data_IF_232307565186
#
_entry.id   IF_232307565186
#
_cell.length_a   1.000
_cell.length_b   1.000
_cell.length_c   1.000
_cell.angle_alpha   90.00
_cell.angle_beta   90.00
_cell.angle_gamma   90.00
#
_symmetry.space_group_name_H-M   'P 1'
#
loop_
_entity.id
_entity.type
_entity.pdbx_description
1 polymer ?
#
# COMPACT_ATOMS: atom_id res chain seq x y z
N UNK A 1 12.01 0.73 49.58
CA UNK A 1 10.98 -0.28 49.61
C UNK A 1 10.89 -0.72 51.39
N UNK A 2 11.28 -1.21 51.91
CA UNK A 2 11.57 -1.77 53.49
C UNK A 2 10.63 -0.91 54.52
N UNK A 3 10.49 0.16 54.60
CA UNK A 3 9.86 0.86 55.68
C UNK A 3 8.10 1.40 55.90
N UNK A 4 8.23 1.39 53.80
CA UNK A 4 6.32 1.03 54.06
C UNK A 4 5.03 0.17 54.36
N UNK A 5 5.80 -1.00 53.54
CA UNK A 5 5.38 -1.79 53.54
C UNK A 5 5.18 -2.83 55.45
N UNK A 6 6.14 -2.17 56.23
CA UNK A 6 6.00 -2.97 57.37
C UNK A 6 5.16 -2.12 58.06
N UNK A 7 4.99 -0.59 58.08
CA UNK A 7 3.75 0.33 57.92
C UNK A 7 2.47 -0.15 58.51
N UNK A 8 2.31 -0.64 56.83
CA UNK A 8 0.90 -0.86 56.47
C UNK A 8 0.39 -2.36 57.02
N UNK A 9 0.89 -3.26 56.96
CA UNK A 9 1.02 -4.22 57.84
C UNK A 9 0.73 -4.36 59.54
N UNK A 10 1.39 -3.14 59.98
CA UNK A 10 1.05 -3.25 61.79
C UNK A 10 0.00 -2.43 61.55
N UNK A 11 -0.61 -1.69 60.30
CA UNK A 11 -2.07 -0.74 60.62
C UNK A 11 -3.25 -1.96 60.52
N UNK A 12 -3.59 -2.61 59.58
CA UNK A 12 -3.66 -4.01 59.25
C UNK A 12 -4.45 -4.73 60.33
N UNK A 13 -3.00 -4.95 61.11
CA UNK A 13 -3.17 -6.01 62.37
C UNK A 13 -3.64 -5.04 62.98
N UNK A 14 -3.89 -3.83 63.23
CA UNK A 14 -4.48 -3.32 64.67
C UNK A 14 -5.84 -2.92 64.02
N UNK A 15 -6.17 -3.01 62.73
CA UNK A 15 -7.61 -2.76 62.47
C UNK A 15 -8.27 -4.71 62.68
N UNK A 16 -7.33 -5.53 62.69
CA UNK A 16 -8.22 -6.78 62.72
C UNK A 16 -8.06 -7.13 64.60
N UNK A 17 -7.43 -6.34 65.09
CA UNK A 17 -7.69 -6.41 67.03
C UNK A 17 -8.75 -5.49 66.76
N UNK A 18 -8.75 -4.28 66.53
CA UNK A 18 -10.14 -3.48 66.43
C UNK A 18 -11.15 -4.43 66.35
N UNK A 19 -11.74 -5.24 65.14
CA UNK A 19 -12.78 -5.82 64.72
C UNK A 19 -13.03 -7.11 65.85
N UNK A 20 -11.92 -7.52 66.67
CA UNK A 20 -12.11 -8.59 67.27
C UNK A 20 -12.45 -7.85 68.75
N UNK A 21 -11.79 -6.76 68.92
CA UNK A 21 -12.84 -5.47 69.94
C UNK A 21 -13.89 -5.58 69.98
N UNK A 22 -14.20 -5.26 69.22
CA UNK A 22 -15.88 -4.98 68.68
C UNK A 22 -16.57 -6.42 68.99
N UNK A 23 -16.24 -7.44 68.29
CA UNK A 23 -16.86 -8.81 68.30
C UNK A 23 -16.82 -8.89 69.90
N UNK A 24 -16.11 -8.72 70.78
CA UNK A 24 -15.92 -9.50 72.21
C UNK A 24 -16.90 -8.36 73.32
N UNK A 25 -17.16 -7.21 72.74
CA UNK A 25 -17.53 -6.36 72.91
C UNK A 25 -19.06 -6.44 72.72
N UNK A 26 -19.46 -6.70 71.80
CA UNK A 26 -20.74 -7.03 71.20
C UNK A 26 -21.08 -8.37 72.18
N UNK A 27 -20.38 -9.59 71.98
CA UNK A 27 -20.53 -10.65 72.56
C UNK A 27 -21.13 -10.24 74.19
N UNK A 28 -20.19 -9.50 75.05
CA UNK A 28 -20.35 -9.35 76.38
C UNK A 28 -21.79 -8.67 76.50
N UNK A 29 -22.44 -7.14 75.77
CA UNK A 29 -23.44 -6.38 75.89
C UNK A 29 -24.83 -7.56 75.31
N UNK A 30 -24.28 -8.85 74.64
CA UNK A 30 -25.67 -9.81 74.35
C UNK A 30 -25.73 -11.31 75.46
N UNK A 31 -24.72 -10.88 76.60
CA UNK A 31 -24.92 -12.12 77.86
C UNK A 31 -24.28 -13.20 77.11
N UNK A 32 -23.69 -13.65 76.02
CA UNK A 32 -23.24 -14.77 74.85
C UNK A 32 -24.51 -15.35 74.46
N UNK A 33 -25.99 -14.85 74.83
CA UNK A 33 -27.04 -15.56 74.40
C UNK A 33 -26.98 -15.74 72.47
N UNK A 34 -26.68 -14.93 72.14
CA UNK A 34 -26.22 -14.30 70.52
C UNK A 34 -25.58 -15.80 70.10
N UNK A 35 -25.92 -16.82 69.42
CA UNK A 35 -25.42 -17.86 69.14
C UNK A 35 -24.49 -17.64 67.91
N UNK A 36 -24.77 -16.20 66.70
CA UNK A 36 -23.56 -16.14 66.13
C UNK A 36 -22.33 -15.24 66.63
N UNK A 37 -22.55 -14.24 67.50
CA UNK A 37 -21.65 -13.65 68.48
C UNK A 37 -20.45 -14.96 68.98
N UNK A 38 -20.95 -16.13 69.98
CA UNK A 38 -20.77 -16.67 70.63
C UNK A 38 -19.56 -17.87 69.68
N UNK A 39 -19.83 -17.78 68.79
CA UNK A 39 -19.17 -18.46 67.59
C UNK A 39 -18.30 -17.84 67.03
N UNK A 40 -18.10 -16.32 66.85
CA UNK A 40 -17.07 -15.63 66.56
C UNK A 40 -16.16 -15.45 67.67
N UNK A 41 -16.65 -15.53 69.07
CA UNK A 41 -15.90 -15.53 69.85
C UNK A 41 -14.73 -16.15 70.79
N UNK A 42 -14.90 -17.47 69.39
CA UNK A 42 -14.03 -18.70 69.64
C UNK A 42 -12.24 -17.80 69.79
N UNK A 43 -11.75 -18.15 70.73
CA UNK A 43 -9.88 -17.99 70.39
C UNK A 43 -9.58 -18.27 69.08
N UNK A 44 -9.93 -19.36 68.63
CA UNK A 44 -9.56 -20.01 67.29
C UNK A 44 -10.30 -18.53 65.91
N UNK A 45 -11.38 -18.48 66.17
CA UNK A 45 -11.78 -17.68 64.97
C UNK A 45 -10.97 -15.91 65.32
N UNK A 46 -11.36 -15.86 66.25
CA UNK A 46 -10.61 -14.54 66.66
C UNK A 46 -9.05 -14.32 65.86
N UNK A 47 -8.26 -15.20 66.64
CA UNK A 47 -7.04 -15.49 66.36
C UNK A 47 -7.01 -15.55 64.39
N UNK A 48 -7.92 -16.51 63.90
CA UNK A 48 -8.06 -16.05 62.37
C UNK A 48 -8.42 -14.89 61.52
N UNK A 49 -8.96 -14.13 62.62
CA UNK A 49 -9.43 -12.46 61.82
C UNK A 49 -7.96 -11.87 61.97
N UNK A 50 -7.30 -12.06 62.56
CA UNK A 50 -6.55 -10.68 63.27
C UNK A 50 -4.96 -11.53 62.00
N UNK A 51 -4.90 -12.71 62.13
CA UNK A 51 -3.89 -13.39 60.62
C UNK A 51 -4.60 -13.21 59.26
N UNK A 52 -5.90 -13.22 59.12
CA UNK A 52 -6.23 -13.20 57.77
C UNK A 52 -6.28 -11.87 57.07
N UNK A 53 -6.30 -10.79 57.81
CA UNK A 53 -6.09 -9.76 57.41
C UNK A 53 -5.06 -9.00 56.80
N UNK A 54 -3.89 -8.76 57.46
CA UNK A 54 -2.32 -9.07 57.41
C UNK A 54 -2.18 -10.01 56.00
N UNK A 55 -2.18 -11.36 55.87
CA UNK A 55 -1.98 -12.36 54.35
C UNK A 55 -2.92 -11.34 53.66
N UNK A 56 -3.97 -11.61 53.88
CA UNK A 56 -4.59 -11.13 52.37
C UNK A 56 -3.89 -9.39 51.87
N UNK A 57 -3.83 -8.75 52.56
CA UNK A 57 -2.58 -7.60 52.29
C UNK A 57 -1.49 -8.10 51.73
N UNK A 58 -1.02 -8.44 52.14
CA UNK A 58 0.83 -9.03 51.33
C UNK A 58 0.23 -10.37 50.28
N UNK A 59 -1.19 -11.15 50.24
CA UNK A 59 -1.24 -11.63 48.76
C UNK A 59 -1.53 -10.61 47.94
N UNK A 60 -2.03 -9.70 47.97
CA UNK A 60 -2.59 -8.61 47.17
C UNK A 60 -1.27 -7.81 47.08
N UNK A 61 -0.54 -7.43 47.57
CA UNK A 61 0.56 -6.72 47.32
C UNK A 61 1.16 -7.51 46.45
N UNK A 62 1.57 -8.59 46.57
CA UNK A 62 2.38 -9.58 45.79
C UNK A 62 1.69 -9.77 44.38
N UNK A 63 0.49 -10.27 44.69
CA UNK A 63 0.06 -9.49 43.37
C UNK A 63 0.31 -8.44 42.48
N UNK A 64 -0.21 -7.47 43.09
CA UNK A 64 -0.02 -6.00 43.00
C UNK A 64 1.69 -6.13 42.24
N UNK A 65 2.70 -6.49 42.98
CA UNK A 65 4.22 -6.31 42.55
C UNK A 65 4.84 -7.33 41.19
N UNK A 66 3.56 -8.30 41.58
CA UNK A 66 4.11 -8.94 40.57
C UNK A 66 3.68 -8.57 38.91
N UNK A 67 2.69 -7.95 38.87
CA UNK A 67 1.89 -7.61 37.36
C UNK A 67 2.64 -6.08 37.38
N UNK A 68 3.13 -5.45 38.36
CA UNK A 68 4.15 -3.84 37.86
C UNK A 68 5.43 -4.66 37.66
N UNK A 69 6.26 -6.13 38.04
CA UNK A 69 7.43 -6.30 37.44
C UNK A 69 7.63 -6.69 36.31
N UNK A 70 6.49 -7.34 35.82
CA UNK A 70 5.68 -7.68 34.45
C UNK A 70 5.42 -7.10 33.94
N UNK A 71 4.88 -5.67 34.03
CA UNK A 71 4.79 -4.66 33.37
C UNK A 71 6.17 -3.91 32.86
N UNK A 72 7.06 -3.88 33.40
CA UNK A 72 8.64 -3.41 33.78
C UNK A 72 9.45 -4.20 32.99
N UNK A 73 8.95 -5.59 33.09
CA UNK A 73 10.30 -6.55 31.78
C UNK A 73 9.91 -6.23 30.81
N UNK A 74 8.34 -6.32 30.38
CA UNK A 74 7.98 -6.43 29.25
C UNK A 74 8.46 -5.13 28.38
N UNK A 75 8.15 -3.46 29.30
CA UNK A 75 8.45 -2.34 28.72
C UNK A 75 9.97 -2.17 28.45
N UNK A 76 11.22 -3.00 29.36
CA UNK A 76 12.31 -2.85 29.11
C UNK A 76 13.10 -3.52 27.52
N UNK A 77 12.03 -4.96 27.64
CA UNK A 77 11.99 -6.09 26.12
C UNK A 77 11.89 -4.87 24.91
N UNK A 78 10.44 -3.85 25.07
CA UNK A 78 10.29 -3.43 23.86
C UNK A 78 10.97 -2.24 23.48
N UNK A 79 11.54 -1.40 24.70
CA UNK A 79 12.65 -0.91 24.60
C UNK A 79 14.05 -1.40 23.84
N UNK A 80 14.51 -2.62 24.70
CA UNK A 80 15.63 -2.84 23.25
C UNK A 80 15.47 -3.45 22.21
N UNK A 81 13.77 -3.68 21.87
CA UNK A 81 13.36 -4.08 20.27
C UNK A 81 13.90 -2.67 19.73
N UNK A 82 13.07 -1.52 20.48
CA UNK A 82 13.25 -0.60 19.89
C UNK A 82 14.15 -0.07 19.19
N UNK A 83 15.36 0.02 19.99
CA UNK A 83 17.01 0.29 20.12
C UNK A 83 17.52 -0.65 19.11
N UNK A 84 17.13 -2.07 18.70
CA UNK A 84 17.71 -2.99 17.92
C UNK A 84 17.07 -1.94 16.39
N UNK A 85 15.94 -2.15 16.18
CA UNK A 85 15.39 -1.53 14.81
C UNK A 85 15.84 -0.05 14.80
N UNK A 86 15.87 0.27 15.46
CA UNK A 86 16.31 1.91 15.15
C UNK A 86 17.23 1.93 14.65
N UNK A 87 18.94 1.38 15.42
CA UNK A 87 20.01 1.46 14.66
C UNK A 87 19.91 0.94 13.30
N UNK A 88 18.73 -0.29 13.11
CA UNK A 88 19.54 -1.05 11.99
C UNK A 88 18.69 -0.06 10.95
N UNK A 89 18.26 0.98 10.94
CA UNK A 89 17.74 1.93 10.53
C UNK A 89 18.33 2.72 10.06
N UNK A 90 18.81 3.37 11.29
CA UNK A 90 19.92 4.45 11.59
C UNK A 90 21.50 4.20 10.87
N UNK A 91 21.35 3.00 10.61
CA UNK A 91 22.84 2.48 10.19
C UNK A 91 22.36 2.60 8.31
N UNK A 92 21.63 2.21 7.79
CA UNK A 92 20.74 1.78 6.70
C UNK A 92 20.43 3.01 5.97
N UNK A 93 19.96 4.30 6.64
CA UNK A 93 19.64 5.79 6.10
C UNK A 93 20.81 6.15 6.53
N UNK A 94 22.05 6.09 7.15
CA UNK A 94 23.27 7.20 6.95
C UNK A 94 23.91 6.11 5.77
N UNK A 95 23.82 5.24 5.30
CA UNK A 95 24.43 4.68 4.51
C UNK A 95 23.72 5.27 2.40
N UNK A 96 22.32 4.96 2.83
CA UNK A 96 21.78 5.98 1.89
C UNK A 96 21.91 7.59 1.71
N UNK A 97 22.14 8.02 2.54
CA UNK A 97 22.37 9.45 3.06
C UNK A 97 23.86 10.01 2.20
N UNK A 98 24.59 8.63 2.84
CA UNK A 98 25.83 9.13 1.79
C UNK A 98 25.81 8.75 0.18
N UNK A 99 25.24 7.36 -0.18
CA UNK A 99 25.55 7.39 -1.62
C UNK A 99 24.32 8.50 -2.83
N UNK A 100 23.28 8.84 -1.66
CA UNK A 100 22.32 9.14 -2.45
C UNK A 100 21.35 8.58 -3.62
N UNK A 101 21.47 7.38 -3.28
CA UNK A 101 20.75 6.29 -3.62
C UNK A 101 19.86 5.42 -2.66
N UNK A 102 18.75 4.80 -3.68
CA UNK A 102 17.84 4.09 -2.80
C UNK A 102 17.46 2.73 -3.82
N UNK A 103 18.29 1.52 -3.87
CA UNK A 103 18.25 0.85 -4.76
C UNK A 103 17.15 -0.32 -4.06
N UNK A 104 16.63 -1.25 -4.34
CA UNK A 104 15.48 -1.72 -4.08
C UNK A 104 15.89 -2.59 -2.83
N UNK A 105 16.81 -3.16 -3.08
CA UNK A 105 17.11 -3.85 -1.98
C UNK A 105 17.31 -3.60 -0.68
N UNK A 106 17.63 -2.30 -0.50
CA UNK A 106 17.38 -1.23 0.41
C UNK A 106 16.00 0.04 1.37
N UNK A 107 15.36 -0.02 -0.29
CA UNK A 107 13.67 -0.18 0.30
C UNK A 107 13.47 -1.01 0.95
N UNK A 108 13.12 -2.39 0.16
CA UNK A 108 13.04 -3.52 0.61
C UNK A 108 13.27 -3.90 2.24
N UNK A 109 14.49 -3.39 2.63
CA UNK A 109 14.95 -3.98 3.77
C UNK A 109 14.41 -2.70 4.86
N UNK A 110 13.82 -1.53 4.41
CA UNK A 110 12.96 -0.69 5.02
C UNK A 110 11.60 -1.19 5.41
N UNK A 111 11.22 -1.41 4.19
CA UNK A 111 9.93 -1.86 4.20
C UNK A 111 9.71 -3.54 5.63
N UNK A 112 10.85 -4.37 5.22
CA UNK A 112 10.97 -5.72 6.61
C UNK A 112 11.37 -4.85 7.95
N UNK A 113 12.27 -4.16 8.20
CA UNK A 113 12.32 -3.54 9.32
C UNK A 113 10.99 -3.11 9.77
N UNK A 114 9.97 -2.00 9.22
CA UNK A 114 9.25 -1.83 10.11
C UNK A 114 7.76 -2.70 9.83
N UNK A 115 7.54 -3.57 9.55
CA UNK A 115 6.43 -4.16 9.21
C UNK A 115 6.83 -5.62 10.56
N UNK A 116 8.64 -6.00 10.53
CA UNK A 116 8.44 -6.68 11.56
C UNK A 116 8.64 -6.38 12.74
N UNK A 117 8.86 -4.81 13.06
CA UNK A 117 8.72 -4.08 14.40
C UNK A 117 7.55 -3.55 14.31
N UNK A 118 6.57 -3.86 13.82
CA UNK A 118 4.74 -3.29 14.18
C UNK A 118 3.91 -4.97 14.39
N UNK A 119 4.91 -6.04 14.24
CA UNK A 119 3.75 -7.27 14.12
C UNK A 119 4.49 -7.86 15.34
N UNK A 120 5.85 -7.68 16.07
CA UNK A 120 6.39 -7.47 17.44
C UNK A 120 5.59 -6.41 18.38
N UNK A 121 5.50 -5.48 18.29
CA UNK A 121 5.35 -4.43 18.92
C UNK A 121 3.42 -4.33 19.36
N UNK A 122 2.92 -5.20 17.67
CA UNK A 122 1.51 -5.16 18.15
C UNK A 122 1.13 -6.77 19.44
N UNK A 123 1.77 -7.34 19.62
CA UNK A 123 1.60 -8.31 20.69
C UNK A 123 1.55 -7.76 22.46
N UNK A 124 2.67 -6.51 22.01
CA UNK A 124 3.38 -5.78 23.19
C UNK A 124 1.98 -4.55 23.33
N UNK A 125 1.55 -3.78 22.58
CA UNK A 125 0.88 -2.28 22.38
C UNK A 125 -0.49 -2.82 22.96
N UNK A 126 -0.93 -4.27 22.96
CA UNK A 126 -2.69 -4.84 23.69
C UNK A 126 -2.47 -5.02 25.03
N UNK A 127 -1.54 -4.97 26.01
CA UNK A 127 -0.75 -5.23 26.94
C UNK A 127 -0.57 -4.17 27.92
N UNK A 128 0.52 -2.79 27.14
CA UNK A 128 1.01 -1.86 27.62
C UNK A 128 0.73 -0.75 26.14
N UNK A 129 -0.19 0.51 26.39
CA UNK A 129 0.08 1.48 26.07
C UNK A 129 1.07 2.47 26.28
N UNK A 130 2.55 1.96 25.09
CA UNK A 130 3.91 2.74 25.73
C UNK A 130 4.03 3.74 24.32
N UNK A 131 4.25 4.91 24.72
CA UNK A 131 4.61 5.60 23.50
C UNK A 131 6.25 5.83 23.31
N UNK A 132 6.37 4.69 22.37
CA UNK A 132 8.14 4.22 21.92
C UNK A 132 7.76 4.09 20.42
N UNK A 133 8.56 4.65 19.70
CA UNK A 133 8.29 4.67 18.48
C UNK A 133 9.57 4.57 17.12
N UNK A 134 9.84 4.10 16.27
CA UNK A 134 11.14 4.20 16.11
C UNK A 134 10.90 5.68 15.13
N UNK A 135 12.36 5.80 14.76
CA UNK A 135 12.30 7.44 13.80
C UNK A 135 11.69 7.38 12.71
N UNK A 136 10.99 7.20 12.53
CA UNK A 136 10.01 7.45 11.37
C UNK A 136 10.52 8.72 10.36
N UNK A 137 10.70 9.69 11.39
CA UNK A 137 11.10 11.06 10.75
C UNK A 137 12.65 11.41 10.01
N UNK A 138 13.57 10.53 10.61
CA UNK A 138 14.36 10.71 9.99
C UNK A 138 14.48 10.10 8.58
N UNK A 139 14.16 9.02 8.71
CA UNK A 139 14.19 7.81 7.62
C UNK A 139 13.32 8.56 6.60
N UNK A 140 12.26 9.35 6.81
CA UNK A 140 11.26 10.38 6.13
C UNK A 140 11.97 11.26 4.79
N UNK A 141 12.49 11.77 6.04
CA UNK A 141 13.71 12.94 5.33
C UNK A 141 14.25 12.73 4.66
N UNK A 142 15.17 11.33 5.01
CA UNK A 142 16.34 10.77 3.77
C UNK A 142 16.04 10.20 2.81
N UNK A 143 15.03 9.35 3.02
CA UNK A 143 14.14 8.83 1.40
C UNK A 143 13.72 9.16 0.64
N UNK A 144 13.04 10.78 1.08
CA UNK A 144 12.23 11.51 0.34
C UNK A 144 13.73 12.80 -0.57
N UNK A 145 14.77 12.80 0.28
CA UNK A 145 15.78 13.98 -0.58
C UNK A 145 16.11 13.38 -1.48
N UNK A 146 15.61 12.13 -2.20
CA UNK A 146 16.31 11.39 -3.11
C UNK A 146 15.77 12.01 -4.28
N UNK A 147 16.39 13.27 -5.18
CA UNK A 147 15.65 13.36 -6.17
C UNK A 147 16.18 11.92 -7.68
N UNK A 148 14.73 12.66 -8.02
CA UNK A 148 14.63 11.40 -9.37
C UNK A 148 15.93 11.16 -11.01
N UNK A 149 15.23 10.79 -11.50
CA UNK A 149 16.51 11.11 -12.35
C UNK A 149 15.99 11.59 -13.75
N UNK A 150 16.59 11.93 -14.90
CA UNK A 150 16.20 13.29 -15.66
C UNK A 150 14.72 11.90 -16.62
N UNK A 151 14.04 12.37 -17.03
CA UNK A 151 13.01 11.62 -18.17
C UNK A 151 12.37 10.92 -17.01
N UNK A 152 11.77 11.55 -16.09
CA UNK A 152 10.83 11.07 -14.81
C UNK A 152 9.60 11.23 -15.30
N UNK A 153 8.91 11.82 -16.29
CA UNK A 153 7.81 12.22 -16.82
C UNK A 153 7.68 11.54 -18.06
N UNK A 154 8.57 10.80 -18.81
CA UNK A 154 8.59 9.87 -19.66
C UNK A 154 7.94 7.95 -19.06
N UNK A 155 6.87 7.60 -19.26
CA UNK A 155 6.59 6.25 -19.58
C UNK A 155 7.44 5.23 -20.12
N UNK A 156 8.18 4.24 -19.47
CA UNK A 156 9.19 3.12 -19.93
C UNK A 156 10.70 3.83 -20.09
N UNK A 157 11.27 4.74 -18.87
CA UNK A 157 12.80 4.95 -18.98
C UNK A 157 12.95 4.35 -17.61
N UNK A 158 13.48 2.74 -17.77
CA UNK A 158 13.86 2.34 -16.27
C UNK A 158 14.56 2.59 -14.95
N UNK A 159 15.05 3.61 -15.18
CA UNK A 159 15.78 4.45 -14.37
C UNK A 159 14.92 4.96 -13.38
N UNK A 160 13.95 5.43 -13.98
CA UNK A 160 12.55 6.43 -13.67
C UNK A 160 11.85 5.66 -12.90
N UNK A 161 11.37 4.17 -13.47
CA UNK A 161 10.31 3.57 -13.31
C UNK A 161 11.02 2.75 -11.48
N UNK A 162 12.45 2.58 -11.57
CA UNK A 162 13.07 2.02 -10.36
C UNK A 162 12.79 2.99 -9.75
N UNK A 163 13.59 4.21 -9.66
CA UNK A 163 13.12 5.02 -8.43
C UNK A 163 12.04 5.39 -8.26
N UNK A 164 11.03 5.42 -8.69
CA UNK A 164 9.40 5.20 -8.53
C UNK A 164 8.99 4.16 -7.61
N UNK A 165 8.99 3.04 -7.99
CA UNK A 165 9.09 1.70 -7.28
C UNK A 165 9.99 2.23 -5.93
N UNK A 166 11.29 2.07 -5.97
CA UNK A 166 11.69 1.82 -5.20
C UNK A 166 11.63 3.28 -3.80
N UNK A 167 11.30 4.40 -4.29
CA UNK A 167 11.07 5.46 -3.35
C UNK A 167 9.28 5.21 -2.40
N UNK A 168 8.37 4.06 -3.47
CA UNK A 168 7.19 4.28 -2.85
C UNK A 168 7.63 2.80 -1.79
N UNK A 169 8.21 1.65 -2.21
CA UNK A 169 8.57 0.48 -0.89
C UNK A 169 8.93 0.98 -0.08
N UNK A 170 9.75 1.55 0.02
CA UNK A 170 10.12 2.76 1.45
C UNK A 170 9.48 3.45 1.93
N UNK A 171 8.55 4.42 1.03
CA UNK A 171 7.85 5.66 1.87
C UNK A 171 6.25 5.10 1.93
N UNK A 172 6.18 4.31 1.37
CA UNK A 172 4.33 3.96 2.20
C UNK A 172 4.47 3.39 3.49
N UNK A 173 5.25 2.50 4.29
CA UNK A 173 5.26 2.32 5.07
C UNK A 173 5.87 2.78 6.15
N UNK A 174 6.67 3.81 6.06
CA UNK A 174 6.91 4.84 6.93
C UNK A 174 5.93 6.21 6.97
N UNK A 175 5.08 6.33 6.15
CA UNK A 175 4.38 6.98 6.12
C UNK A 175 3.03 6.95 6.62
N UNK A 176 2.63 5.53 6.67
CA UNK A 176 1.86 4.96 7.62
C UNK A 176 1.50 5.65 9.13
N UNK A 177 3.24 5.36 9.47
CA UNK A 177 3.53 4.93 10.72
C UNK A 177 3.48 6.56 11.04
N UNK A 178 4.01 7.36 10.34
CA UNK A 178 4.14 9.06 10.44
C UNK A 178 2.60 9.46 10.87
N UNK A 179 1.49 8.69 10.09
CA UNK A 179 0.09 9.45 10.40
C UNK A 179 -0.33 8.55 11.21
N UNK A 180 -0.09 7.63 11.49
CA UNK A 180 -0.60 6.62 13.27
C UNK A 180 0.14 7.22 14.36
N UNK A 181 0.77 7.71 13.97
CA UNK A 181 1.73 8.84 15.13
C UNK A 181 1.27 10.44 15.10
N UNK A 182 0.24 10.88 14.91
CA UNK A 182 -0.05 11.78 14.27
C UNK A 182 0.76 12.97 14.61
N UNK A 183 2.34 12.78 13.52
CA UNK A 183 3.19 14.02 13.01
C UNK A 183 3.19 14.12 12.25
N UNK A 184 2.14 14.53 11.07
CA UNK A 184 1.73 14.75 9.72
C UNK A 184 2.94 16.18 9.49
N UNK A 185 2.97 17.01 10.69
CA UNK A 185 3.54 18.38 10.19
C UNK A 185 5.38 18.31 9.53
N UNK A 186 5.56 17.01 9.56
CA UNK A 186 6.93 16.89 9.22
C UNK A 186 6.84 16.87 7.30
N UNK A 187 5.71 16.53 6.56
CA UNK A 187 5.18 16.12 5.24
C UNK A 187 5.38 18.03 4.72
N UNK A 188 5.49 19.18 5.87
CA UNK A 188 5.45 19.91 5.56
C UNK A 188 7.10 20.48 5.07
N UNK A 189 8.16 19.48 5.94
CA UNK A 189 9.33 19.76 6.35
C UNK A 189 10.00 20.18 5.04
N UNK A 190 11.21 20.84 4.78
CA UNK A 190 12.05 21.31 3.40
C UNK A 190 12.56 20.01 2.90
N UNK A 191 13.10 19.11 4.46
CA UNK A 191 13.62 17.50 3.83
C UNK A 191 12.79 16.46 3.19
N UNK A 192 11.72 16.94 3.49
CA UNK A 192 10.72 16.02 2.57
C UNK A 192 10.00 16.69 1.44
N UNK A 193 10.76 16.66 0.70
CA UNK A 193 10.78 16.72 -0.91
C UNK A 193 9.92 15.57 -1.69
N UNK A 194 10.21 14.60 -2.33
CA UNK A 194 9.94 13.83 -3.51
C UNK A 194 9.32 12.66 -2.46
N UNK A 195 7.88 12.19 -3.25
CA UNK A 195 7.12 11.26 -3.39
C UNK A 195 6.23 10.64 -4.42
N UNK A 196 6.17 9.16 -4.44
CA UNK A 196 5.76 8.62 -5.57
C UNK A 196 4.81 7.10 -5.63
N UNK A 197 4.22 6.94 -6.15
CA UNK A 197 2.83 5.79 -6.41
C UNK A 197 2.58 6.29 -4.79
N UNK A 198 2.25 7.38 -4.26
CA UNK A 198 1.26 7.60 -2.89
C UNK A 198 0.02 7.49 -3.19
N UNK A 199 -1.01 7.05 -3.05
CA UNK A 199 -2.56 7.36 -2.75
C UNK A 199 -2.80 8.32 -1.68
N UNK A 200 -3.04 9.46 -1.63
CA UNK A 200 -3.43 10.71 -0.55
C UNK A 200 -4.86 10.65 -0.29
N UNK A 201 -5.39 10.34 0.56
CA UNK A 201 -6.46 11.03 1.27
C UNK A 201 -7.23 9.55 0.99
N UNK A 202 -6.37 8.17 1.14
CA UNK A 202 -7.54 7.19 1.45
C UNK A 202 -7.25 6.32 2.64
N UNK A 203 -7.71 5.52 3.36
CA UNK A 203 -7.52 4.92 4.87
C UNK A 203 -5.76 4.44 4.56
N UNK A 204 -5.10 4.69 5.79
CA UNK A 204 -3.64 4.91 6.39
C UNK A 204 -2.89 5.81 5.44
N UNK A 205 -3.36 6.94 4.61
CA UNK A 205 -3.14 8.33 4.12
C UNK A 205 -3.86 9.29 4.37
N UNK A 206 -4.84 9.57 5.24
CA UNK A 206 -5.82 10.61 5.77
C UNK A 206 -4.49 11.98 6.39
N UNK A 207 -3.69 12.85 5.63
CA UNK A 207 -3.80 14.08 6.02
C UNK A 207 -4.28 14.91 6.23
N UNK A 208 -4.55 16.00 6.90
CA UNK A 208 -5.34 17.40 7.12
C UNK A 208 -4.30 18.49 7.36
N UNK A 209 -4.80 19.83 6.96
CA UNK A 209 -3.98 20.83 7.29
C UNK A 209 -2.28 20.69 6.97
N UNK A 210 -2.33 20.26 6.46
CA UNK A 210 -0.49 20.41 5.51
C UNK A 210 -0.31 21.54 4.71
N UNK A 211 0.61 22.54 4.95
CA UNK A 211 1.19 23.21 4.07
C UNK A 211 2.39 22.52 3.20
N UNK A 212 2.14 21.97 2.08
CA UNK A 212 2.88 21.52 1.24
C UNK A 212 3.87 22.36 -0.01
N UNK A 213 5.11 22.92 0.54
CA UNK A 213 6.07 23.89 -0.25
C UNK A 213 6.73 23.01 -0.77
N UNK A 214 7.20 23.37 -1.97
CA UNK A 214 8.32 23.05 -2.88
C UNK A 214 8.59 21.74 -2.95
N UNK A 215 7.13 20.54 -3.15
CA UNK A 215 7.24 19.46 -3.30
C UNK A 215 7.36 19.09 -4.44
N UNK A 216 7.59 17.69 -5.11
CA UNK A 216 7.37 16.72 -6.06
C UNK A 216 6.28 15.54 -5.93
N UNK A 217 5.59 15.71 -6.58
CA UNK A 217 4.54 13.83 -6.10
C UNK A 217 4.66 13.84 -7.59
N UNK A 218 5.19 12.56 -7.87
CA UNK A 218 5.24 11.57 -9.08
C UNK A 218 4.30 10.67 -9.19
N UNK A 219 3.67 10.53 -10.22
CA UNK A 219 2.39 9.05 -10.16
C UNK A 219 1.79 9.30 -9.07
N UNK A 220 1.24 10.33 -8.14
CA UNK A 220 0.71 10.14 -7.11
C UNK A 220 -0.68 10.20 -7.51
N UNK A 221 -1.49 9.81 -6.83
CA UNK A 221 -3.00 9.83 -6.52
C UNK A 221 -3.31 10.74 -5.26
N UNK A 222 -4.98 11.53 -5.46
CA UNK A 222 -5.36 12.51 -4.63
C UNK A 222 -6.68 11.96 -4.45
N UNK A 223 -7.45 12.29 -2.90
CA UNK A 223 -8.68 12.10 -3.09
C UNK A 223 -9.04 13.95 -3.15
N UNK A 224 -10.19 14.54 -3.75
CA UNK A 224 -10.91 16.30 -4.04
C UNK A 224 -10.69 16.77 -1.95
N UNK A 225 -10.89 15.84 -1.52
CA UNK A 225 -11.48 15.81 -0.23
C UNK A 225 -9.90 16.52 0.61
N UNK A 226 -8.89 15.61 0.04
CA UNK A 226 -7.09 15.94 0.48
C UNK A 226 -6.86 17.21 -0.26
N UNK A 227 -7.20 17.43 -1.55
CA UNK A 227 -6.34 18.54 -2.12
C UNK A 227 -7.45 19.94 -1.47
N UNK A 228 -8.57 20.16 -0.86
CA UNK A 228 -9.23 21.13 -0.47
C UNK A 228 -8.98 21.20 0.96
N UNK A 229 -8.46 20.02 2.10
CA UNK A 229 -7.96 20.20 3.25
C UNK A 229 -6.84 20.64 3.36
N UNK A 230 -5.57 20.70 2.36
CA UNK A 230 -4.29 20.65 2.78
C UNK A 230 -4.22 22.11 1.43
N UNK A 231 -2.63 22.25 1.26
CA UNK A 231 -2.08 23.79 0.57
C UNK A 231 -0.93 23.46 0.08
N UNK A 232 -0.99 23.96 -1.23
CA UNK A 232 0.33 23.62 -2.11
C UNK A 232 0.85 24.53 -2.75
N UNK A 233 2.07 24.51 -2.36
CA UNK A 233 2.89 26.30 -2.72
C UNK A 233 3.76 25.89 -3.28
N UNK A 234 4.05 26.23 -5.15
CA UNK A 234 5.44 25.69 -5.87
C UNK A 234 5.44 24.11 -5.48
N UNK A 235 4.88 23.60 -6.06
CA UNK A 235 4.86 22.20 -6.14
C UNK A 235 4.71 22.12 -7.25
N UNK A 236 5.61 20.86 -7.62
CA UNK A 236 5.51 20.24 -8.89
C UNK A 236 4.80 18.79 -8.73
N UNK A 237 4.08 18.68 -9.92
CA UNK A 237 2.68 17.55 -10.31
C UNK A 237 3.29 16.75 -11.82
N UNK A 238 3.74 15.31 -11.61
CA UNK A 238 4.20 14.76 -12.46
C UNK A 238 2.93 13.36 -12.73
N UNK A 239 2.51 13.34 -13.85
CA UNK A 239 1.70 12.28 -14.21
C UNK A 239 0.61 12.02 -12.93
N UNK A 240 0.05 12.77 -12.41
CA UNK A 240 -1.18 12.30 -10.97
C UNK A 240 -2.19 12.64 -11.53
N UNK A 241 -3.19 12.25 -10.40
CA UNK A 241 -4.52 12.08 -10.79
C UNK A 241 -5.51 12.68 -9.62
N UNK A 242 -6.91 12.74 -9.70
CA UNK A 242 -7.29 12.31 -8.35
C UNK A 242 -8.37 11.51 -8.84
N UNK A 243 -8.28 10.23 -7.55
CA UNK A 243 -8.89 9.36 -7.63
C UNK A 243 -10.61 9.39 -7.11
N UNK A 244 -11.25 10.09 -6.62
CA UNK A 244 -12.41 10.26 -6.17
C UNK A 244 -13.30 11.89 -5.93
N UNK A 245 -14.36 12.05 -5.80
CA UNK A 245 -14.63 13.39 -5.63
C UNK A 245 -14.06 14.75 -6.70
N UNK A 246 -15.06 15.65 -6.71
CA UNK A 246 -14.92 17.02 -7.78
C UNK A 246 -14.38 17.92 -7.20
N UNK A 247 -13.10 18.13 -7.48
CA UNK A 247 -12.66 19.63 -7.26
C UNK A 247 -13.96 20.82 -7.36
N UNK A 248 -13.78 21.73 -6.23
CA UNK A 248 -14.17 22.94 -6.63
C UNK A 248 -13.51 23.73 -7.49
N UNK A 249 -13.98 25.03 -8.48
CA UNK A 249 -13.30 25.29 -9.48
C UNK A 249 -12.05 26.46 -8.62
N UNK A 250 -12.24 26.71 -7.14
CA UNK A 250 -11.63 27.40 -6.86
C UNK A 250 -10.17 26.86 -6.62
N UNK A 251 -10.82 25.54 -6.04
CA UNK A 251 -9.42 24.72 -5.57
C UNK A 251 -8.53 24.40 -7.12
N UNK A 252 -9.35 23.94 -8.23
CA UNK A 252 -8.40 23.46 -9.04
C UNK A 252 -7.79 24.49 -9.42
N UNK A 253 -7.77 26.04 -9.75
CA UNK A 253 -6.85 27.34 -10.04
C UNK A 253 -6.15 27.38 -9.04
N UNK A 254 -6.29 27.08 -7.84
CA UNK A 254 -4.94 26.99 -7.03
C UNK A 254 -4.18 26.33 -7.09
N UNK A 255 -4.45 24.56 -7.42
CA UNK A 255 -3.59 23.99 -7.99
C UNK A 255 -3.03 23.91 -8.85
N UNK A 256 -3.35 24.08 -10.26
CA UNK A 256 -3.18 24.60 -11.44
C UNK A 256 -2.22 25.61 -11.13
N UNK A 257 -1.82 26.74 -10.24
CA UNK A 257 -0.71 27.74 -10.10
C UNK A 257 0.60 27.16 -9.24
N UNK A 258 0.39 25.48 -9.68
CA UNK A 258 1.44 24.96 -9.37
C UNK A 258 2.29 24.20 -10.71
N UNK A 259 3.53 23.98 -10.73
CA UNK A 259 3.97 23.11 -11.92
C UNK A 259 3.33 21.67 -11.97
N UNK A 260 2.59 21.47 -13.38
CA UNK A 260 2.22 20.23 -13.90
C UNK A 260 3.20 20.23 -15.07
N UNK A 261 3.55 18.47 -15.00
CA UNK A 261 4.59 17.97 -16.25
C UNK A 261 3.76 16.91 -16.81
N UNK A 262 3.27 16.11 -18.05
CA UNK A 262 2.78 15.28 -17.94
C UNK A 262 1.28 15.54 -18.35
N UNK A 263 0.57 14.24 -17.48
CA UNK A 263 -1.23 14.80 -17.30
C UNK A 263 -1.54 14.68 -15.90
N UNK A 264 -2.08 15.42 -15.66
CA UNK A 264 -3.16 15.48 -14.23
C UNK A 264 -4.56 15.16 -15.10
N UNK A 265 -5.01 14.18 -13.71
CA UNK A 265 -6.54 13.62 -14.09
C UNK A 265 -7.44 14.00 -13.50
N UNK A 266 -8.79 13.98 -13.51
CA UNK A 266 -9.72 14.03 -12.66
C UNK A 266 -10.45 12.48 -12.42
N UNK A 267 -11.45 12.91 -11.42
CA UNK A 267 -11.83 11.50 -11.25
C UNK A 267 -12.55 10.80 -12.51
N UNK A 268 -13.17 11.48 -13.39
CA UNK A 268 -13.13 11.47 -14.96
C UNK A 268 -12.27 10.76 -15.80
N UNK A 269 -10.98 10.80 -15.47
CA UNK A 269 -10.28 10.41 -16.26
C UNK A 269 -9.68 11.80 -17.52
N UNK A 270 -10.44 12.89 -16.79
CA UNK A 270 -9.99 14.28 -17.55
C UNK A 270 -8.96 14.74 -17.22
N UNK A 271 -8.13 15.13 -18.32
CA UNK A 271 -7.01 15.61 -18.20
C UNK A 271 -7.01 17.30 -18.03
N UNK A 272 -7.61 18.12 -16.90
CA UNK A 272 -7.95 19.58 -16.45
C UNK A 272 -6.83 19.97 -16.73
N UNK A 273 -5.70 19.66 -16.81
CA UNK A 273 -4.34 20.45 -16.82
C UNK A 273 -3.85 20.76 -18.45
N UNK A 274 -4.53 20.31 -19.25
CA UNK A 274 -4.64 20.06 -21.00
C UNK A 274 -5.33 21.12 -21.60
N UNK A 275 -6.51 21.77 -20.75
CA UNK A 275 -7.27 22.80 -21.12
C UNK A 275 -7.19 24.21 -21.73
N UNK A 276 -5.72 24.35 -21.46
CA UNK A 276 -5.30 25.66 -22.30
C UNK A 276 -4.41 25.51 -23.61
N UNK A 277 -3.81 24.05 -24.18
CA UNK A 277 -3.30 23.22 -25.01
C UNK A 277 -4.64 23.02 -26.30
N UNK A 278 -5.10 24.28 -26.97
CA UNK A 278 -6.08 24.13 -28.22
C UNK A 278 -5.39 23.02 -29.25
N UNK A 279 -6.28 22.25 -29.45
CA UNK A 279 -6.36 21.41 -30.36
C UNK A 279 -5.67 20.10 -29.74
N UNK A 280 -6.33 19.18 -29.49
CA UNK A 280 -6.34 17.55 -29.61
C UNK A 280 -8.04 17.04 -29.72
N UNK A 281 -8.07 16.74 -30.88
CA UNK A 281 -9.63 16.13 -30.83
C UNK A 281 -9.74 15.54 -30.15
N UNK A 282 -11.00 15.72 -29.22
CA UNK A 282 -11.87 14.80 -28.31
C UNK A 282 -11.72 13.53 -29.38
N UNK A 283 -11.24 12.46 -28.60
CA UNK A 283 -11.17 11.20 -28.97
C UNK A 283 -12.00 10.41 -27.60
N UNK A 284 -13.49 10.47 -27.36
CA UNK A 284 -13.90 9.62 -26.25
C UNK A 284 -13.27 8.31 -26.16
N UNK A 285 -12.28 8.38 -25.51
CA UNK A 285 -11.96 6.92 -25.15
C UNK A 285 -12.05 5.87 -24.00
N UNK A 286 -13.17 5.07 -24.34
CA UNK A 286 -14.12 4.23 -23.24
C UNK A 286 -12.83 3.24 -22.63
N UNK A 287 -13.61 2.84 -21.56
CA UNK A 287 -13.58 2.25 -20.37
C UNK A 287 -12.31 0.50 -20.60
N UNK A 288 -10.98 0.16 -20.79
CA UNK A 288 -10.61 -1.11 -20.72
C UNK A 288 -9.62 -1.50 -19.88
N UNK A 289 -9.66 -2.14 -19.14
CA UNK A 289 -9.21 -3.45 -18.73
C UNK A 289 -7.71 -4.55 -18.81
N UNK A 290 -7.57 -5.00 -17.94
CA UNK A 290 -6.21 -5.78 -17.66
C UNK A 290 -6.24 -6.98 -18.63
N UNK A 291 -4.74 -7.33 -19.11
CA UNK A 291 -4.40 -8.36 -19.88
C UNK A 291 -3.67 -9.52 -19.13
N UNK A 292 -3.91 -10.52 -19.23
CA UNK A 292 -3.14 -11.76 -18.71
C UNK A 292 -2.78 -13.26 -19.95
N UNK A 293 -1.36 -13.42 -19.82
CA UNK A 293 -1.24 -14.48 -19.98
C UNK A 293 -1.43 -15.59 -19.05
N UNK A 294 -2.70 -16.78 -19.37
CA UNK A 294 -2.78 -17.39 -18.26
C UNK A 294 -1.93 -18.52 -18.15
N UNK A 295 -1.79 -18.59 -19.19
CA UNK A 295 -0.63 -20.38 -19.44
C UNK A 295 0.85 -19.87 -18.72
N UNK A 296 1.46 -19.15 -18.78
CA UNK A 296 2.37 -18.69 -17.94
C UNK A 296 2.37 -18.21 -16.18
N UNK A 297 1.22 -17.15 -16.35
CA UNK A 297 0.73 -16.18 -15.18
C UNK A 297 1.56 -14.73 -15.13
N UNK A 298 1.72 -14.61 -16.46
CA UNK A 298 2.01 -12.37 -16.98
C UNK A 298 1.39 -12.05 -16.85
N UNK A 299 1.25 -10.61 -16.13
CA UNK A 299 0.54 -9.83 -16.37
C UNK A 299 1.04 -9.27 -17.62
N UNK A 300 0.29 -9.01 -18.54
CA UNK A 300 0.64 -8.56 -20.04
C UNK A 300 0.78 -6.96 -20.44
N UNK A 301 0.18 -6.29 -19.22
CA UNK A 301 -0.10 -4.43 -19.13
C UNK A 301 0.95 -4.27 -19.22
N UNK A 302 2.20 -4.55 -18.16
CA UNK A 302 3.50 -3.96 -18.21
C UNK A 302 4.21 -3.60 -19.72
N UNK A 303 3.75 -4.69 -20.75
CA UNK A 303 4.28 -4.82 -21.88
C UNK A 303 3.61 -3.78 -23.01
N UNK A 304 2.39 -4.24 -22.90
CA UNK A 304 1.93 -3.63 -23.87
C UNK A 304 1.39 -2.16 -24.47
N UNK A 305 1.12 -1.29 -25.12
CA UNK A 305 1.28 -0.23 -25.76
C UNK A 305 -0.05 0.32 -25.23
N UNK A 306 0.31 1.65 -23.97
CA UNK A 306 -0.64 2.00 -23.53
C UNK A 306 -1.40 1.06 -22.29
N UNK A 307 -0.56 -0.06 -21.75
CA UNK A 307 -1.11 -1.28 -20.48
C UNK A 307 -2.49 -1.57 -20.83
N UNK A 308 -2.93 -1.07 -22.26
CA UNK A 308 -4.66 -1.73 -22.62
C UNK A 308 -4.21 -2.43 -23.96
N UNK A 309 -5.45 -2.72 -23.62
CA UNK A 309 -6.28 -3.68 -25.47
C UNK A 309 -7.04 -2.89 -26.16
N UNK A 310 -7.55 -2.64 -27.59
CA UNK A 310 -7.98 -1.99 -28.49
C UNK A 310 -9.14 -2.70 -28.95
N UNK A 311 -10.36 -2.16 -28.32
CA UNK A 311 -11.19 -2.47 -29.79
C UNK A 311 -11.68 -2.15 -31.18
N UNK A 312 -11.51 -3.04 -31.71
CA UNK A 312 -11.65 -2.52 -33.20
C UNK A 312 -12.70 -3.73 -33.96
N UNK A 313 -13.44 -2.79 -34.28
CA UNK A 313 -14.60 -3.25 -34.99
C UNK A 313 -14.35 -3.56 -36.69
N UNK A 314 -14.67 -5.08 -37.18
CA UNK A 314 -14.73 -5.18 -38.56
C UNK A 314 -15.91 -6.10 -39.11
N UNK A 315 -16.14 -5.56 -39.61
CA UNK A 315 -17.61 -5.80 -40.79
C UNK A 315 -17.17 -7.32 -41.99
N UNK A 316 -15.88 -6.61 -42.13
CA UNK A 316 -15.18 -7.82 -43.57
C UNK A 316 -15.31 -8.96 -42.93
N UNK A 317 -15.21 -10.13 -43.76
CA UNK A 317 -15.13 -11.20 -43.64
C UNK A 317 -13.91 -11.88 -44.59
N UNK A 318 -13.56 -10.59 -45.18
CA UNK A 318 -12.06 -10.87 -46.48
C UNK A 318 -11.23 -10.64 -45.70
N UNK A 319 -9.95 -11.59 -45.04
CA UNK A 319 -8.88 -11.36 -44.26
C UNK A 319 -8.00 -10.28 -44.66
N UNK A 320 -8.22 -9.66 -46.19
CA UNK A 320 -7.02 -8.49 -46.36
C UNK A 320 -8.01 -7.12 -45.80
N UNK A 321 -9.15 -7.10 -45.69
CA UNK A 321 -10.02 -5.83 -45.20
C UNK A 321 -9.81 -5.74 -43.64
N UNK A 322 -10.13 -6.67 -43.49
CA UNK A 322 -10.19 -7.22 -41.29
C UNK A 322 -8.85 -6.48 -41.04
N UNK A 323 -7.82 -6.93 -41.74
CA UNK A 323 -6.30 -6.61 -41.13
C UNK A 323 -6.35 -4.61 -41.81
N UNK A 324 -6.24 -4.10 -42.84
CA UNK A 324 -6.57 -2.80 -43.21
C UNK A 324 -7.31 -2.19 -41.73
N UNK A 325 -8.82 -2.63 -41.50
CA UNK A 325 -9.38 -2.01 -40.68
C UNK A 325 -8.90 -2.23 -39.08
N UNK A 326 -8.21 -3.16 -38.35
CA UNK A 326 -6.99 -3.58 -37.51
C UNK A 326 -6.31 -2.10 -37.82
N UNK A 327 -5.35 -2.06 -38.81
CA UNK A 327 -4.52 -1.06 -38.85
C UNK A 327 -5.00 0.47 -38.44
N UNK A 328 -6.31 0.72 -39.46
CA UNK A 328 -6.48 1.99 -39.47
C UNK A 328 -7.17 1.92 -37.97
N UNK A 329 -7.89 1.26 -37.21
CA UNK A 329 -8.37 1.31 -35.86
C UNK A 329 -7.43 1.85 -35.22
N UNK A 330 -5.75 0.99 -35.60
CA UNK A 330 -4.92 1.45 -34.73
C UNK A 330 -4.15 3.12 -34.54
N UNK A 331 -4.11 3.30 -36.17
CA UNK A 331 -3.76 4.61 -36.63
C UNK A 331 -5.14 5.76 -35.58
N UNK A 332 -6.10 5.33 -35.92
CA UNK A 332 -7.11 6.39 -34.88
C UNK A 332 -7.02 6.54 -33.27
N UNK A 333 -6.10 5.37 -32.83
CA UNK A 333 -5.98 5.42 -31.45
C UNK A 333 -4.04 6.32 -31.91
N UNK A 334 -3.76 6.77 -32.41
CA UNK A 334 -2.48 7.52 -32.16
C UNK A 334 -1.32 6.51 -32.61
N UNK A 335 -1.71 5.44 -32.56
CA UNK A 335 -0.51 4.02 -32.76
C UNK A 335 0.03 3.93 -34.08
N UNK A 336 1.21 4.54 -34.14
CA UNK A 336 2.28 4.36 -35.61
C UNK A 336 2.26 3.04 -36.12
N UNK A 337 1.21 2.29 -36.19
CA UNK A 337 1.37 1.42 -37.17
C UNK A 337 0.98 1.53 -38.45
N UNK A 338 1.61 1.30 -39.71
CA UNK A 338 1.59 1.22 -40.94
C UNK A 338 1.59 0.36 -41.96
N UNK A 339 1.18 0.34 -42.85
CA UNK A 339 1.26 -0.99 -44.09
C UNK A 339 2.84 -1.41 -44.87
N UNK A 340 3.85 -0.75 -44.22
CA UNK A 340 5.19 -1.13 -44.75
C UNK A 340 5.31 -3.17 -43.99
N UNK A 341 5.74 -3.74 -44.73
CA UNK A 341 5.93 -4.96 -44.73
C UNK A 341 6.97 -5.30 -43.24
N UNK A 342 7.76 -4.42 -42.97
CA UNK A 342 9.07 -4.41 -41.76
C UNK A 342 8.02 -3.71 -40.44
N UNK A 343 7.05 -2.77 -40.77
CA UNK A 343 6.71 -2.32 -39.21
C UNK A 343 5.61 -3.07 -38.41
N UNK A 344 5.13 -4.13 -38.69
CA UNK A 344 4.10 -4.69 -38.06
C UNK A 344 4.00 -6.37 -38.09
N UNK A 345 3.61 -7.01 -37.18
CA UNK A 345 2.85 -8.34 -37.19
C UNK A 345 1.87 -8.41 -36.60
N UNK A 346 0.94 -9.47 -37.42
CA UNK A 346 -0.58 -9.36 -36.78
C UNK A 346 -0.39 -11.00 -36.49
N UNK A 347 -1.48 -11.47 -35.54
CA UNK A 347 -2.41 -13.05 -35.45
C UNK A 347 -3.16 -12.49 -35.17
N UNK A 348 -3.91 -13.53 -35.08
CA UNK A 348 -5.42 -13.31 -34.94
C UNK A 348 -6.02 -14.77 -34.56
N UNK A 349 -6.69 -14.60 -33.36
CA UNK A 349 -7.60 -15.72 -32.39
C UNK A 349 -8.98 -15.62 -32.76
N UNK A 350 -9.43 -16.43 -32.67
CA UNK A 350 -11.41 -17.14 -31.98
C UNK A 350 -10.87 -15.94 -30.72
N UNK A 351 -12.18 -16.16 -29.61
CA UNK A 351 -12.39 -15.83 -28.69
C UNK A 351 -13.03 -17.38 -28.46
N UNK A 352 -12.25 -17.87 -27.10
CA UNK A 352 -12.73 -19.06 -26.70
C UNK A 352 -13.75 -18.74 -25.61
N UNK A 353 -14.03 -18.05 -25.40
CA UNK A 353 -15.52 -17.99 -24.47
C UNK A 353 -16.52 -17.93 -25.06
N UNK A 354 -17.41 -18.63 -24.77
CA UNK A 354 -18.59 -18.50 -25.37
C UNK A 354 -19.63 -18.58 -24.25
N UNK A 355 -20.97 -18.76 -24.31
CA UNK A 355 -22.39 -18.50 -23.49
C UNK A 355 -22.29 -20.10 -22.81
N UNK A 356 -21.93 -21.27 -23.54
CA UNK A 356 -21.60 -22.24 -23.60
C UNK A 356 -21.01 -22.83 -22.12
N UNK A 357 -19.59 -21.88 -22.43
CA UNK A 357 -18.49 -22.56 -21.39
C UNK A 357 -17.84 -21.54 -20.67
N UNK A 358 -18.89 -20.13 -20.28
CA UNK A 358 -18.22 -19.44 -19.51
C UNK A 358 -17.74 -18.93 -18.10
N UNK A 359 -18.35 -20.61 -17.55
CA UNK A 359 -18.32 -20.64 -16.38
C UNK A 359 -16.77 -21.67 -16.01
N UNK A 360 -16.37 -21.88 -16.93
CA UNK A 360 -15.07 -22.78 -17.18
C UNK A 360 -13.38 -21.66 -17.57
N UNK A 361 -13.74 -20.37 -17.29
CA UNK A 361 -13.23 -19.77 -17.41
C UNK A 361 -12.71 -18.36 -15.79
N UNK A 362 -11.40 -18.02 -16.10
CA UNK A 362 -12.03 -16.98 -14.41
C UNK A 362 -13.13 -15.74 -14.57
N UNK A 363 -13.64 -15.66 -13.99
CA UNK A 363 -15.06 -14.34 -13.87
C UNK A 363 -14.52 -13.56 -14.18
N UNK A 364 -15.38 -13.02 -15.05
CA UNK A 364 -14.56 -11.46 -14.96
C UNK A 364 -14.22 -10.99 -16.53
N UNK A 365 -13.70 -12.19 -17.14
CA UNK A 365 -12.55 -12.65 -18.41
C UNK A 365 -14.25 -12.14 -19.66
N UNK A 366 -13.74 -10.59 -19.76
CA UNK A 366 -14.42 -10.53 -21.63
C UNK A 366 -13.48 -11.41 -23.07
N UNK A 367 -12.52 -11.68 -22.77
CA UNK A 367 -12.36 -12.56 -24.04
C UNK A 367 -11.10 -13.86 -23.20
N UNK A 368 -11.11 -15.07 -23.79
CA UNK A 368 -9.74 -15.68 -24.47
C UNK A 368 -9.39 -16.18 -25.52
N UNK A 369 -8.26 -15.83 -25.67
CA UNK A 369 -7.74 -16.09 -27.13
C UNK A 369 -6.50 -16.90 -27.04
N UNK A 370 -6.18 -17.99 -28.09
CA UNK A 370 -5.12 -18.49 -28.03
C UNK A 370 -4.44 -17.79 -29.47
N UNK A 371 -3.08 -17.35 -29.83
CA UNK A 371 -1.96 -17.15 -30.42
C UNK A 371 -0.61 -18.01 -30.41
N UNK A 372 0.08 -17.83 -31.34
CA UNK A 372 1.44 -18.80 -31.77
C UNK A 372 2.21 -18.07 -32.61
N UNK A 373 3.43 -18.08 -32.35
CA UNK A 373 4.63 -17.66 -33.21
C UNK A 373 5.47 -18.50 -32.82
N UNK A 374 6.47 -18.55 -33.81
CA UNK A 374 7.71 -19.73 -34.54
C UNK A 374 8.26 -18.84 -33.75
N UNK A 375 9.35 -19.29 -32.76
CA UNK A 375 11.02 -18.99 -32.83
C UNK A 375 11.72 -17.90 -33.46
N UNK A 376 12.07 -19.07 -34.60
CA UNK A 376 12.69 -19.10 -35.93
C UNK A 376 12.07 -18.03 -36.67
N UNK A 377 10.29 -17.76 -37.01
CA UNK A 377 9.93 -16.21 -37.42
C UNK A 377 10.30 -14.94 -36.38
N UNK A 378 10.16 -14.88 -35.54
CA UNK A 378 10.72 -13.75 -34.62
C UNK A 378 11.62 -13.57 -34.98
N UNK A 379 12.92 -14.67 -34.93
CA UNK A 379 14.26 -14.28 -34.75
C UNK A 379 14.92 -13.45 -36.36
N UNK A 380 14.31 -14.56 -37.73
CA UNK A 380 14.48 -14.48 -38.74
C UNK A 380 14.00 -12.84 -39.24
N UNK A 381 12.83 -12.49 -38.62
CA UNK A 381 12.05 -11.33 -38.91
C UNK A 381 11.98 -10.25 -38.05
N UNK A 382 13.18 -10.08 -37.60
CA UNK A 382 13.76 -9.17 -36.17
C UNK A 382 13.34 -7.66 -36.62
N UNK A 383 12.71 -7.70 -37.99
CA UNK A 383 12.48 -5.40 -38.27
C UNK A 383 11.36 -5.03 -37.89
N UNK A 384 10.11 -5.95 -37.33
CA UNK A 384 8.81 -5.71 -36.85
C UNK A 384 9.16 -4.50 -36.01
N UNK A 385 8.42 -3.47 -36.03
CA UNK A 385 7.97 -2.44 -34.73
C UNK A 385 6.87 -2.69 -33.78
N UNK A 386 6.00 -3.28 -34.34
CA UNK A 386 5.13 -3.45 -33.37
C UNK A 386 4.48 -5.36 -33.60
N UNK A 387 4.05 -6.10 -32.35
CA UNK A 387 3.50 -7.36 -32.46
C UNK A 387 2.04 -7.05 -32.37
N UNK A 388 0.95 -7.57 -32.63
CA UNK A 388 -0.65 -7.04 -32.98
C UNK A 388 -0.85 -8.19 -32.48
N UNK A 389 -1.53 -9.00 -31.30
CA UNK A 389 -2.58 -9.93 -31.08
C UNK A 389 -4.08 -9.60 -31.20
N UNK A 390 -4.40 -10.16 -31.83
CA UNK A 390 -6.18 -9.83 -32.00
C UNK A 390 -7.17 -10.97 -31.71
N UNK A 391 -7.93 -10.82 -30.89
CA UNK A 391 -8.84 -11.63 -30.06
C UNK A 391 -10.21 -11.35 -31.19
N UNK A 392 -10.30 -12.19 -31.61
CA UNK A 392 -11.75 -11.81 -32.67
C UNK A 392 -13.19 -12.39 -31.90
N UNK A 393 -13.79 -11.38 -31.39
CA UNK A 393 -15.10 -11.51 -30.93
C UNK A 393 -16.42 -11.30 -31.44
N UNK A 394 -17.23 -11.80 -32.55
CA UNK A 394 -18.22 -11.41 -33.58
C UNK A 394 -17.78 -10.47 -34.16
N UNK A 395 -17.78 -9.58 -34.38
CA UNK A 395 -17.06 -7.93 -35.20
C UNK A 395 -16.39 -6.95 -34.44
N UNK A 396 -16.03 -7.49 -33.58
CA UNK A 396 -15.30 -6.60 -32.48
C UNK A 396 -13.52 -7.61 -32.64
N UNK A 397 -12.55 -7.32 -32.62
CA UNK A 397 -11.38 -7.58 -32.56
C UNK A 397 -10.31 -7.09 -31.37
N UNK A 398 -10.39 -7.80 -30.29
CA UNK A 398 -9.68 -7.46 -28.97
C UNK A 398 -8.46 -7.31 -29.30
N UNK A 399 -7.27 -6.57 -29.62
CA UNK A 399 -6.11 -6.28 -29.79
C UNK A 399 -5.07 -5.37 -28.94
N UNK A 400 -4.40 -6.34 -28.58
CA UNK A 400 -3.03 -6.20 -27.81
C UNK A 400 -2.03 -5.96 -29.01
N UNK A 401 -1.53 -5.02 -28.66
CA UNK A 401 -0.14 -4.17 -29.15
C UNK A 401 1.21 -4.20 -28.45
N UNK A 402 2.31 -4.99 -28.81
CA UNK A 402 3.41 -5.33 -28.53
C UNK A 402 4.48 -3.80 -29.40
N UNK A 403 4.93 -2.99 -28.77
CA UNK A 403 6.42 -2.37 -29.54
C UNK A 403 7.77 -3.78 -29.11
N UNK A 404 8.59 -3.43 -30.15
CA UNK A 404 9.28 -4.83 -30.61
C UNK A 404 10.09 -4.96 -28.97
N UNK A 405 10.42 -4.04 -28.22
CA UNK A 405 11.34 -4.15 -26.89
C UNK A 405 10.77 -4.72 -26.53
N UNK A 406 9.72 -4.21 -25.98
CA UNK A 406 9.04 -4.78 -24.78
C UNK A 406 8.05 -6.20 -25.22
N UNK A 407 7.87 -6.89 -26.51
CA UNK A 407 7.62 -7.98 -27.03
C UNK A 407 8.85 -8.75 -26.33
N UNK A 408 10.12 -8.33 -27.21
CA UNK A 408 11.12 -8.89 -26.53
C UNK A 408 11.34 -9.44 -24.83
N UNK A 409 11.37 -8.51 -24.23
CA UNK A 409 11.07 -8.47 -22.77
C UNK A 409 10.12 -9.38 -22.23
N UNK A 410 8.59 -9.18 -23.02
CA UNK A 410 8.01 -10.34 -22.34
C UNK A 410 8.25 -11.81 -23.16
N UNK A 411 9.05 -11.97 -24.44
CA UNK A 411 9.32 -13.35 -24.62
C UNK A 411 10.38 -13.63 -23.78
N UNK A 412 11.41 -13.04 -22.74
CA UNK A 412 12.17 -13.54 -22.38
C UNK A 412 11.41 -14.05 -21.07
N UNK A 413 9.93 -14.10 -20.52
CA UNK A 413 9.17 -14.87 -19.43
C UNK A 413 8.55 -15.74 -19.96
N UNK A 414 8.50 -16.37 -21.12
CA UNK A 414 7.46 -16.95 -21.97
C UNK A 414 8.98 -18.35 -22.09
N UNK A 415 7.63 -19.52 -21.75
CA UNK A 415 8.63 -20.71 -22.37
C UNK A 415 8.29 -21.10 -24.14
N UNK A 416 9.50 -21.75 -24.55
CA UNK A 416 9.44 -22.28 -25.68
C UNK A 416 9.02 -23.61 -26.01
N UNK A 417 7.62 -24.31 -26.34
CA UNK A 417 7.19 -25.25 -27.04
C UNK A 417 8.48 -26.11 -27.27
N UNK A 418 7.76 -27.41 -27.17
CA UNK A 418 9.11 -28.24 -27.86
C UNK A 418 8.60 -28.53 -29.61
N UNK A 419 7.85 -27.89 -29.91
CA UNK A 419 7.98 -27.51 -31.38
C UNK A 419 8.34 -25.85 -31.82
N UNK A 420 9.18 -25.55 -30.72
CA UNK A 420 9.89 -24.31 -31.04
C UNK A 420 8.59 -22.86 -31.09
N UNK A 421 7.59 -23.14 -30.69
CA UNK A 421 6.93 -21.75 -30.56
C UNK A 421 6.55 -21.15 -29.34
N UNK A 422 6.38 -19.81 -29.50
CA UNK A 422 5.80 -19.35 -28.27
C UNK A 422 3.94 -19.45 -28.11
N UNK A 423 3.66 -19.72 -27.50
CA UNK A 423 2.20 -20.12 -27.26
C UNK A 423 1.97 -18.75 -26.12
N UNK A 424 0.77 -17.84 -26.80
CA UNK A 424 0.04 -16.90 -25.86
C UNK A 424 -1.47 -16.99 -25.55
N UNK A 425 -1.45 -17.25 -24.46
CA UNK A 425 -3.04 -17.53 -24.35
C UNK A 425 -3.17 -16.11 -23.08
N UNK A 426 -3.75 -15.11 -24.24
CA UNK A 426 -4.44 -13.83 -23.83
C UNK A 426 -5.37 -13.95 -23.07
N UNK A 427 -5.92 -13.71 -21.47
CA UNK A 427 -7.32 -13.04 -21.32
C UNK A 427 -7.30 -11.57 -20.76
N UNK A 428 -8.44 -11.06 -21.22
CA UNK A 428 -8.62 -9.50 -20.83
C UNK A 428 -10.25 -9.44 -20.11
N UNK A 429 -9.81 -8.73 -19.12
CA UNK A 429 -11.01 -8.53 -18.44
C UNK A 429 -11.71 -7.12 -18.18
N UNK A 430 -12.72 -6.51 -17.37
CA UNK A 430 -13.18 -5.30 -17.47
C UNK A 430 -12.25 -4.46 -16.16
N UNK A 431 -11.64 -3.15 -16.36
CA UNK A 431 -11.53 -3.00 -14.82
C UNK A 431 -12.33 -2.96 -14.10
N UNK A 432 -12.40 -3.49 -12.88
CA UNK A 432 -13.33 -3.23 -11.90
C UNK A 432 -13.70 -1.85 -11.42
N UNK A 433 -14.97 -1.91 -11.80
CA UNK A 433 -15.78 -0.79 -11.42
C UNK A 433 -15.56 -1.54 -9.92
N UNK A 434 -14.91 -0.90 -8.73
CA UNK A 434 -15.79 -1.01 -7.33
C UNK A 434 -16.94 -0.11 -6.59
#
# INVERSE_FOLDING_TARGET
>A
MKNKDGKLLLSFAAVGVVIVGIILYMNNLFEGKNLILNSLSQGEVLAGIVIALPTLVTWNQAIEQSRENKKNTVSDNVRDTVKYYDKQLTELVADISKTKELPFYKAGKIEYIIDTYNKLLKEWNEILKLDISLDFVQVLSTICSIKYPKGIENPGNELAENWKYNLSTALKPVMREIISLKKEEIFGSKEVKYFSYVEFGVTGYEIEKVKFKDKSFVECTFSADFIDLNSFEKCEFINCSISNGQLSIENEKKLLNNTIIGTFRDSNEDDFANVNNEQFHSISVSEYGTVFDTREGIIADNYILGNKFFEIESKSEIRKEIYQDIINGLVSYGIGVDDKINNKKISISKNYITEKNKSEFIAGSLFSGWNSLFLEKIQKSNNFKYYIFCIKNENVYNTIVFEKDNFNRFLKKKNVDKTGKYNFYFNGFKSNEE
#
